data_IF_521388308896
#
_entry.id   IF_521388308896
#
_cell.length_a   1.000
_cell.length_b   1.000
_cell.length_c   1.000
_cell.angle_alpha   90.00
_cell.angle_beta   90.00
_cell.angle_gamma   90.00
#
_symmetry.space_group_name_H-M   'P 1'
#
loop_
_entity.id
_entity.type
_entity.pdbx_description
1 polymer ?
#
# COMPACT_ATOMS: atom_id res chain seq x y z
N UNK A 1 -11.88 24.21 -56.63
CA UNK A 1 -12.20 22.94 -56.46
C UNK A 1 -11.79 22.32 -55.09
N UNK A 2 -13.14 22.16 -54.51
CA UNK A 2 -12.87 21.67 -52.83
C UNK A 2 -12.70 19.94 -52.99
N UNK A 3 -11.47 19.76 -51.90
CA UNK A 3 -10.99 19.01 -52.20
C UNK A 3 -11.28 17.63 -51.78
N UNK A 4 -11.85 16.65 -52.33
CA UNK A 4 -12.79 15.14 -52.25
C UNK A 4 -11.70 14.01 -51.99
N UNK A 5 -10.79 13.91 -51.75
CA UNK A 5 -9.93 13.05 -51.23
C UNK A 5 -10.30 12.95 -49.93
N UNK A 6 -11.44 11.87 -49.70
CA UNK A 6 -11.76 10.80 -48.22
C UNK A 6 -10.68 10.23 -49.05
N UNK A 7 -9.52 9.85 -47.91
CA UNK A 7 -9.05 8.04 -48.00
C UNK A 7 -9.39 6.98 -48.04
N UNK A 8 -9.92 6.37 -49.10
CA UNK A 8 -11.06 5.38 -49.63
C UNK A 8 -10.29 3.97 -49.96
N UNK A 9 -10.14 2.87 -48.77
CA UNK A 9 -9.76 1.58 -49.02
C UNK A 9 -10.70 0.75 -48.72
N UNK A 10 -11.83 0.73 -50.58
CA UNK A 10 -13.05 0.01 -50.28
C UNK A 10 -12.79 -1.28 -50.84
N UNK A 11 -11.60 -1.83 -50.84
CA UNK A 11 -11.35 -3.08 -51.24
C UNK A 11 -10.85 -3.99 -50.24
N UNK A 12 -10.94 -3.79 -49.27
CA UNK A 12 -10.82 -4.85 -48.26
C UNK A 12 -8.98 -4.46 -47.46
N UNK A 13 -8.17 -3.84 -48.56
CA UNK A 13 -7.02 -3.76 -48.17
C UNK A 13 -6.68 -2.89 -47.33
N UNK A 14 -5.15 -2.57 -46.47
CA UNK A 14 -4.59 -2.30 -45.36
C UNK A 14 -4.75 -0.57 -45.95
N UNK A 15 -4.46 0.69 -45.17
CA UNK A 15 -4.10 2.10 -45.03
C UNK A 15 -2.66 1.57 -45.09
N UNK A 16 -2.11 1.70 -46.08
CA UNK A 16 -0.46 1.80 -46.16
C UNK A 16 0.32 3.29 -46.12
N UNK A 17 0.99 3.12 -45.05
CA UNK A 17 2.14 4.39 -45.02
C UNK A 17 3.45 3.43 -45.44
N UNK A 18 4.33 4.08 -46.12
CA UNK A 18 5.45 3.59 -46.54
C UNK A 18 6.70 3.77 -45.40
N UNK A 19 7.60 3.10 -45.59
CA UNK A 19 8.64 3.09 -45.06
C UNK A 19 9.06 4.15 -44.12
N UNK A 20 9.33 4.86 -43.43
CA UNK A 20 9.55 6.35 -42.74
C UNK A 20 8.51 7.27 -43.09
N UNK A 21 7.13 6.90 -43.21
CA UNK A 21 6.58 7.88 -43.57
C UNK A 21 5.61 7.55 -42.33
N UNK A 22 4.78 9.24 -41.94
CA UNK A 22 3.95 9.30 -40.72
C UNK A 22 2.11 9.35 -41.08
N UNK A 23 1.43 8.74 -40.37
CA UNK A 23 -0.09 9.32 -40.58
C UNK A 23 -0.29 10.52 -39.59
N UNK A 24 -0.36 11.13 -39.96
CA UNK A 24 -0.89 12.61 -38.75
C UNK A 24 -2.20 12.74 -38.82
N UNK A 25 -2.53 13.18 -37.79
CA UNK A 25 -4.34 13.74 -37.50
C UNK A 25 -3.95 14.79 -37.09
N UNK A 26 -4.55 16.05 -38.14
CA UNK A 26 -4.46 16.79 -37.86
C UNK A 26 -5.20 17.67 -36.74
N UNK A 27 -5.13 19.28 -36.58
CA UNK A 27 -5.20 19.58 -35.27
C UNK A 27 -6.94 19.50 -34.83
N UNK A 28 -7.76 19.05 -33.80
CA UNK A 28 -9.19 18.88 -34.13
C UNK A 28 -9.31 17.52 -34.79
N UNK A 29 -8.63 16.64 -35.13
CA UNK A 29 -9.26 15.29 -35.40
C UNK A 29 -8.78 14.52 -34.47
N UNK A 30 -9.39 12.80 -34.15
CA UNK A 30 -9.08 12.04 -33.30
C UNK A 30 -9.03 10.45 -34.10
N UNK A 31 -7.98 10.19 -33.63
CA UNK A 31 -7.95 8.69 -33.83
C UNK A 31 -9.03 7.93 -33.08
N UNK A 32 -10.13 7.70 -34.15
CA UNK A 32 -11.30 6.28 -33.63
C UNK A 32 -11.00 4.93 -33.98
N UNK A 33 -11.67 4.24 -32.98
CA UNK A 33 -11.40 2.41 -33.67
C UNK A 33 -13.16 1.93 -33.12
N UNK A 34 -13.46 1.62 -34.79
CA UNK A 34 -15.14 1.10 -34.34
C UNK A 34 -16.04 2.09 -33.73
N UNK A 35 -16.26 3.71 -33.99
CA UNK A 35 -16.43 4.88 -33.29
C UNK A 35 -16.16 5.33 -32.34
N UNK A 36 -15.10 5.09 -31.70
CA UNK A 36 -14.92 5.22 -30.39
C UNK A 36 -13.83 6.03 -30.63
N UNK A 37 -13.56 7.37 -30.44
CA UNK A 37 -12.19 8.20 -30.00
C UNK A 37 -11.40 7.48 -28.72
N UNK A 38 -10.53 7.42 -28.98
CA UNK A 38 -8.93 7.18 -28.65
C UNK A 38 -8.82 9.18 -27.68
N UNK A 39 -8.96 8.94 -26.70
CA UNK A 39 -8.88 10.14 -25.76
C UNK A 39 -7.40 10.78 -25.31
N UNK A 40 -6.52 9.52 -24.94
CA UNK A 40 -5.58 9.55 -24.47
C UNK A 40 -3.90 10.30 -25.71
N UNK A 41 -3.54 11.18 -25.21
CA UNK A 41 -2.25 11.81 -25.81
C UNK A 41 -1.53 10.74 -26.16
N UNK A 42 -0.89 11.14 -27.34
CA UNK A 42 0.60 10.05 -28.25
C UNK A 42 1.24 10.20 -26.57
N UNK A 43 1.80 11.02 -26.29
CA UNK A 43 2.21 10.34 -24.90
C UNK A 43 1.71 9.88 -23.71
N UNK A 44 0.50 9.83 -23.64
CA UNK A 44 0.26 8.78 -23.16
C UNK A 44 0.56 7.53 -23.24
N UNK A 45 -0.21 7.54 -24.87
CA UNK A 45 -0.18 5.95 -25.52
C UNK A 45 1.21 5.34 -25.60
N UNK A 46 2.10 6.40 -25.62
CA UNK A 46 3.79 5.61 -25.73
C UNK A 46 4.20 5.59 -24.68
N UNK A 47 3.66 5.31 -23.34
CA UNK A 47 3.98 5.05 -22.10
C UNK A 47 3.86 3.39 -22.46
N UNK A 48 3.15 2.80 -22.94
CA UNK A 48 2.53 1.59 -23.08
C UNK A 48 3.64 0.57 -24.48
N UNK A 49 3.74 1.51 -24.73
CA UNK A 49 5.03 0.50 -26.09
C UNK A 49 6.13 0.17 -25.05
N UNK A 50 6.73 -1.23 -25.74
CA UNK A 50 7.48 -1.88 -25.41
C UNK A 50 7.23 -2.44 -23.53
N UNK A 51 6.29 -2.39 -22.89
CA UNK A 51 5.62 -3.02 -22.07
C UNK A 51 5.28 -4.72 -21.59
N UNK A 52 5.82 -5.47 -21.31
CA UNK A 52 5.51 -6.80 -20.67
C UNK A 52 4.34 -6.99 -20.28
N UNK A 53 3.65 -7.71 -19.96
CA UNK A 53 2.16 -7.89 -18.71
C UNK A 53 3.30 -9.07 -17.75
N UNK A 54 2.94 -7.92 -16.43
CA UNK A 54 3.54 -8.46 -14.78
C UNK A 54 4.74 -8.10 -14.77
N UNK A 55 5.82 -7.36 -15.53
CA UNK A 55 6.72 -6.80 -15.39
C UNK A 55 6.52 -5.40 -15.46
N UNK A 56 7.46 -4.74 -14.84
CA UNK A 56 7.58 -2.89 -14.18
C UNK A 56 8.62 -2.56 -15.23
N UNK A 57 8.30 -1.84 -16.58
CA UNK A 57 9.53 -0.95 -17.57
C UNK A 57 9.74 0.61 -16.71
N UNK A 58 10.79 0.62 -16.72
CA UNK A 58 11.25 2.15 -16.21
C UNK A 58 10.71 3.32 -17.31
N UNK A 59 10.18 4.46 -16.82
CA UNK A 59 9.46 5.60 -17.31
C UNK A 59 8.34 4.94 -17.62
N UNK A 60 7.56 4.09 -17.17
CA UNK A 60 6.36 3.57 -18.44
C UNK A 60 4.64 3.10 -17.43
N UNK A 61 4.08 2.13 -18.52
CA UNK A 61 3.23 1.98 -17.86
C UNK A 61 3.55 0.53 -16.88
N UNK A 62 2.40 0.41 -16.19
CA UNK A 62 2.70 -1.06 -15.26
C UNK A 62 1.66 -1.52 -15.54
N UNK A 63 1.50 -2.95 -16.13
CA UNK A 63 0.29 -3.57 -16.99
C UNK A 63 0.58 -4.83 -16.39
N UNK A 64 -0.82 -5.59 -15.63
CA UNK A 64 -1.07 -6.86 -15.06
C UNK A 64 -0.99 -7.70 -15.88
N UNK A 65 -0.11 -9.07 -15.71
CA UNK A 65 -0.53 -10.09 -16.43
C UNK A 65 -1.66 -10.90 -16.35
N UNK A 66 -1.95 -12.14 -17.12
CA UNK A 66 -3.36 -12.69 -17.46
C UNK A 66 -3.86 -13.69 -16.26
N UNK A 67 -3.09 -13.71 -15.03
CA UNK A 67 -3.21 -14.03 -13.90
C UNK A 67 -3.09 -13.08 -12.80
N UNK A 68 -3.51 -11.58 -13.07
CA UNK A 68 -3.57 -10.12 -12.37
C UNK A 68 -2.31 -9.98 -11.46
N UNK A 69 -1.21 -10.30 -12.23
CA UNK A 69 0.27 -10.57 -10.82
C UNK A 69 1.04 -8.98 -11.73
N UNK A 70 1.72 -8.81 -10.82
CA UNK A 70 3.18 -7.86 -11.65
C UNK A 70 4.80 -7.95 -10.74
N UNK A 71 5.51 -8.06 -11.07
CA UNK A 71 6.56 -7.96 -10.44
C UNK A 71 7.53 -7.19 -10.99
N UNK A 72 8.36 -7.39 -10.48
CA UNK A 72 9.85 -5.69 -10.58
C UNK A 72 9.53 -4.37 -10.17
N UNK A 73 8.41 -4.17 -9.34
CA UNK A 73 7.97 -2.51 -8.72
C UNK A 73 9.13 -2.42 -7.64
N UNK A 74 9.94 -1.39 -8.42
CA UNK A 74 10.88 -0.90 -7.05
C UNK A 74 10.31 0.39 -6.38
N UNK A 75 9.85 0.21 -4.93
CA UNK A 75 9.72 1.28 -4.23
C UNK A 75 10.73 1.76 -3.48
N UNK A 76 11.56 3.15 -3.59
CA UNK A 76 12.10 4.28 -3.40
C UNK A 76 11.97 4.63 -1.92
N UNK A 77 10.61 5.29 -1.85
CA UNK A 77 10.54 5.97 -0.75
C UNK A 77 10.96 5.60 0.57
N UNK A 78 11.57 6.31 1.31
CA UNK A 78 11.76 5.53 2.55
C UNK A 78 10.40 6.24 3.69
N UNK A 79 9.66 6.52 3.47
CA UNK A 79 8.50 6.60 3.85
C UNK A 79 7.23 5.51 3.66
N UNK A 80 8.04 4.46 2.99
CA UNK A 80 6.98 3.17 3.36
C UNK A 80 7.47 2.59 4.26
N UNK A 81 7.52 3.10 5.49
CA UNK A 81 7.80 2.74 6.85
C UNK A 81 6.51 2.42 7.77
N UNK A 82 6.39 1.19 8.21
CA UNK A 82 5.57 0.84 9.42
C UNK A 82 5.44 1.93 10.01
N UNK A 83 4.78 3.21 10.40
CA UNK A 83 4.58 4.13 11.16
C UNK A 83 5.05 3.88 12.80
N UNK A 84 5.35 4.23 13.65
CA UNK A 84 5.64 3.72 15.39
C UNK A 84 4.22 4.61 15.83
N UNK A 85 3.62 4.33 16.59
CA UNK A 85 2.76 4.84 17.44
C UNK A 85 3.44 4.77 19.00
N UNK A 86 3.24 6.20 19.17
CA UNK A 86 4.16 6.71 20.34
C UNK A 86 3.20 6.96 21.63
N UNK A 87 3.66 6.32 22.68
CA UNK A 87 2.62 6.74 23.71
C UNK A 87 3.78 7.14 25.03
N UNK A 88 3.44 8.46 25.79
CA UNK A 88 4.23 8.83 27.10
C UNK A 88 3.17 8.40 27.95
N UNK A 89 3.59 7.55 29.20
CA UNK A 89 2.24 7.35 30.52
C UNK A 89 3.03 8.36 31.10
N UNK A 90 3.98 9.56 30.76
CA UNK A 90 4.27 10.71 31.92
C UNK A 90 4.48 10.56 33.37
N UNK A 91 5.41 8.93 33.01
CA UNK A 91 5.52 8.73 34.80
C UNK A 91 4.37 8.17 35.72
N UNK A 92 3.35 7.84 34.97
CA UNK A 92 2.13 7.33 35.37
C UNK A 92 2.02 6.03 34.95
N UNK A 93 1.57 5.02 36.11
CA UNK A 93 0.77 3.39 35.69
C UNK A 93 -0.15 3.64 35.24
N UNK A 94 -1.39 4.01 34.94
CA UNK A 94 -2.84 4.00 34.65
C UNK A 94 -2.54 3.20 32.76
N UNK A 95 -3.58 2.41 32.59
CA UNK A 95 -3.84 1.43 31.31
C UNK A 95 -3.94 2.74 30.58
N UNK A 96 -3.51 2.29 29.04
CA UNK A 96 -3.74 3.07 27.76
C UNK A 96 -4.24 2.64 26.88
N UNK A 97 -5.90 2.75 26.31
CA UNK A 97 -6.38 2.19 25.44
C UNK A 97 -5.82 3.14 24.22
N UNK A 98 -5.48 2.63 23.38
CA UNK A 98 -5.30 2.85 21.72
C UNK A 98 -6.78 3.30 21.35
N UNK A 99 -6.18 5.04 20.93
CA UNK A 99 -7.70 5.57 19.86
C UNK A 99 -7.27 5.11 18.52
N UNK A 100 -8.62 4.80 18.02
CA UNK A 100 -8.64 5.10 16.77
C UNK A 100 -7.75 5.03 15.13
N UNK A 101 -7.05 6.82 15.84
CA UNK A 101 -5.84 6.87 14.68
C UNK A 101 -4.58 6.01 15.45
N UNK A 102 -4.67 5.30 16.39
CA UNK A 102 -3.09 4.72 16.90
C UNK A 102 -3.42 3.32 16.44
N UNK A 103 -4.70 2.55 16.30
CA UNK A 103 -5.04 0.92 15.75
C UNK A 103 -5.22 1.05 13.96
N UNK A 104 -4.76 2.33 13.69
CA UNK A 104 -3.89 1.89 12.09
C UNK A 104 -2.71 1.78 12.22
N UNK A 105 -1.72 1.65 12.89
CA UNK A 105 -0.44 1.40 13.15
C UNK A 105 -0.22 0.19 13.68
N UNK A 106 0.71 -0.65 13.03
CA UNK A 106 1.20 -2.10 13.43
C UNK A 106 2.02 -2.13 14.59
N UNK A 107 3.06 -0.90 14.47
CA UNK A 107 3.70 -0.88 15.83
C UNK A 107 3.87 0.49 16.99
N UNK A 108 3.94 -0.42 17.65
CA UNK A 108 3.45 0.92 19.10
C UNK A 108 4.67 0.61 20.45
N UNK A 109 5.42 2.07 20.61
CA UNK A 109 6.87 1.75 21.45
C UNK A 109 6.14 2.97 22.57
N UNK A 110 5.31 2.33 23.62
CA UNK A 110 5.12 3.39 24.79
C UNK A 110 6.17 2.92 25.64
N UNK A 111 6.27 4.51 26.32
CA UNK A 111 7.35 5.12 27.32
C UNK A 111 7.01 5.86 28.65
N UNK A 112 7.93 5.97 29.63
CA UNK A 112 8.33 6.78 30.52
C UNK A 112 6.96 6.36 31.70
N UNK A 113 6.85 5.13 32.01
CA UNK A 113 5.68 5.01 33.38
C UNK A 113 7.13 4.75 34.61
N UNK A 114 6.00 5.03 35.38
CA UNK A 114 6.83 4.70 37.16
C UNK A 114 6.41 3.25 37.57
N UNK A 115 6.09 2.36 36.91
CA UNK A 115 5.16 1.32 37.76
C UNK A 115 5.00 0.55 36.52
N UNK A 116 4.67 -1.08 36.69
CA UNK A 116 3.59 -1.69 35.94
C UNK A 116 2.81 -1.13 34.99
N UNK A 117 2.22 -0.74 33.74
CA UNK A 117 1.58 -0.55 32.89
C UNK A 117 1.33 -1.21 32.00
N UNK A 118 -0.22 -0.99 31.62
CA UNK A 118 -1.04 -1.22 30.61
C UNK A 118 -1.54 -0.79 29.03
N UNK A 119 -1.25 -1.71 28.34
CA UNK A 119 -1.65 -1.29 27.20
C UNK A 119 -3.24 -2.03 26.17
N UNK A 120 -4.42 -1.48 26.51
CA UNK A 120 -5.07 -1.78 25.61
C UNK A 120 -5.66 -2.36 24.48
N UNK A 121 -5.73 -3.17 23.33
CA UNK A 121 -5.97 -3.13 22.32
C UNK A 121 -7.81 -3.58 22.35
N UNK A 122 -7.83 -3.32 21.50
CA UNK A 122 -9.32 -4.21 21.16
C UNK A 122 -9.50 -5.64 20.74
N UNK A 123 -10.48 -6.24 21.53
CA UNK A 123 -10.93 -8.07 21.44
C UNK A 123 -11.04 -8.28 19.89
N UNK A 124 -11.05 -7.46 19.19
CA UNK A 124 -11.45 -8.05 17.17
C UNK A 124 -10.15 -8.90 17.41
N UNK A 125 -10.54 -10.65 16.96
CA UNK A 125 -9.53 -11.36 16.47
C UNK A 125 -8.67 -10.87 15.62
N UNK A 126 -7.47 -11.79 15.16
CA UNK A 126 -6.97 -11.71 14.01
C UNK A 126 -6.01 -10.15 13.43
N UNK A 127 -5.89 -9.52 14.23
CA UNK A 127 -5.16 -8.03 14.54
C UNK A 127 -3.78 -8.27 14.82
N UNK A 128 -2.40 -8.40 14.15
CA UNK A 128 -1.35 -8.36 15.38
C UNK A 128 -1.30 -6.68 15.09
N UNK A 129 -0.68 -6.61 16.49
CA UNK A 129 0.57 -5.50 16.57
C UNK A 129 1.70 -6.01 17.47
N UNK A 130 2.55 -4.46 16.95
CA UNK A 130 4.17 -5.01 17.83
C UNK A 130 3.94 -3.98 18.67
N UNK A 131 4.30 -4.26 20.27
CA UNK A 131 4.62 -3.55 21.30
C UNK A 131 6.01 -3.47 21.10
N UNK A 132 6.93 -2.74 21.43
CA UNK A 132 8.39 -2.38 21.73
C UNK A 132 8.03 -1.59 23.18
N UNK A 133 8.34 -1.90 24.09
CA UNK A 133 8.37 -1.67 25.43
C UNK A 133 9.23 -1.01 25.65
N UNK A 134 9.50 0.25 25.84
CA UNK A 134 10.40 1.32 26.34
C UNK A 134 10.09 2.30 27.39
N UNK A 135 8.91 1.60 28.49
CA UNK A 135 8.31 2.19 29.59
C UNK A 135 9.15 1.84 30.51
N UNK A 136 10.24 1.35 30.69
CA UNK A 136 11.11 1.44 31.88
C UNK A 136 10.82 0.37 32.78
N UNK A 137 9.60 -0.58 32.61
CA UNK A 137 8.88 -0.88 33.42
C UNK A 137 8.40 -2.44 32.52
N UNK A 138 7.78 -3.07 33.25
CA UNK A 138 7.19 -4.18 32.49
C UNK A 138 5.41 -3.67 32.10
N UNK A 139 5.29 -3.55 30.85
CA UNK A 139 3.98 -3.78 30.11
C UNK A 139 3.21 -4.42 30.24
N UNK A 140 1.84 -5.21 30.25
CA UNK A 140 1.63 -6.06 29.76
C UNK A 140 -0.01 -5.76 28.89
N UNK A 141 0.10 -6.06 27.60
CA UNK A 141 -0.45 -5.71 26.27
C UNK A 141 -1.81 -6.80 26.40
N UNK A 142 -3.33 -6.03 26.97
CA UNK A 142 -4.48 -6.85 27.06
C UNK A 142 -5.44 -6.29 26.67
N UNK A 143 -6.52 -6.71 26.10
CA UNK A 143 -8.29 -6.37 26.12
C UNK A 143 -8.69 -5.99 27.00
N UNK A 144 -9.62 -4.77 26.98
CA UNK A 144 -10.40 -4.13 28.04
C UNK A 144 -11.01 -5.28 29.16
N UNK A 145 -11.40 -6.16 29.15
CA UNK A 145 -11.75 -6.99 30.19
C UNK A 145 -11.24 -8.51 30.44
N UNK A 146 -10.07 -8.93 29.39
CA UNK A 146 -9.19 -10.08 29.20
C UNK A 146 -7.75 -9.89 29.97
N UNK A 147 -6.99 -10.38 29.95
CA UNK A 147 -5.91 -11.07 30.12
C UNK A 147 -5.00 -10.43 29.22
N UNK A 148 -3.56 -10.81 29.26
CA UNK A 148 -2.21 -10.85 28.08
C UNK A 148 -0.78 -10.82 28.08
N UNK A 149 -0.39 -10.80 27.66
CA UNK A 149 0.94 -11.00 28.12
C UNK A 149 1.96 -9.92 28.31
N UNK A 150 3.17 -10.22 29.45
CA UNK A 150 3.65 -9.18 29.93
C UNK A 150 5.18 -9.19 29.00
N UNK A 151 5.55 -8.16 28.70
CA UNK A 151 6.42 -7.59 27.93
C UNK A 151 7.16 -6.88 28.85
N UNK A 152 8.53 -7.56 28.76
CA UNK A 152 10.03 -7.15 29.74
C UNK A 152 10.18 -5.61 29.36
N UNK A 153 11.09 -4.54 30.00
CA UNK A 153 11.15 -3.62 29.57
C UNK A 153 12.32 -3.54 28.38
N UNK A 154 12.73 -2.35 27.42
CA UNK A 154 13.73 -2.97 26.12
C UNK A 154 13.50 -4.19 25.31
N UNK A 155 12.81 -5.48 25.65
CA UNK A 155 11.99 -5.99 24.91
C UNK A 155 10.72 -5.67 23.79
N UNK A 156 10.58 -6.33 22.67
CA UNK A 156 9.39 -6.42 21.81
C UNK A 156 8.77 -7.75 21.38
N UNK A 157 7.42 -7.87 21.22
CA UNK A 157 6.26 -8.60 21.57
C UNK A 157 5.40 -8.34 20.33
N UNK A 158 5.49 -9.34 19.28
CA UNK A 158 4.18 -9.63 18.68
C UNK A 158 2.86 -9.94 18.92
N UNK A 159 1.66 -9.25 19.34
CA UNK A 159 0.56 -9.72 19.80
C UNK A 159 -0.48 -9.55 19.44
N UNK A 160 -1.78 -10.31 19.41
CA UNK A 160 -2.86 -10.50 19.02
C UNK A 160 -3.90 -10.48 19.89
N UNK A 161 -5.21 -9.78 19.53
CA UNK A 161 -6.16 -10.63 20.84
C UNK A 161 -7.06 -11.68 19.79
N UNK A 162 -7.10 -12.61 20.96
CA UNK A 162 -7.82 -14.17 20.43
C UNK A 162 -9.64 -14.21 20.34
N UNK A 163 -10.37 -13.00 20.74
CA UNK A 163 -11.73 -12.27 20.68
C UNK A 163 -12.24 -12.31 22.11
N UNK A 164 -10.68 -12.28 23.27
CA UNK A 164 -11.46 -12.07 24.58
C UNK A 164 -10.08 -11.64 25.63
N UNK A 165 -8.85 -12.67 25.49
CA UNK A 165 -7.39 -12.24 26.04
C UNK A 165 -6.40 -11.55 25.00
N UNK A 166 -5.27 -11.23 25.25
CA UNK A 166 -4.15 -10.91 24.18
C UNK A 166 -2.94 -12.02 24.29
N UNK A 167 -2.92 -12.61 23.01
CA UNK A 167 -1.70 -13.82 22.97
C UNK A 167 -0.60 -13.09 22.34
N UNK A 168 0.16 -13.84 22.83
CA UNK A 168 1.30 -13.46 22.50
C UNK A 168 1.77 -14.62 21.21
N UNK A 169 2.31 -14.04 20.10
CA UNK A 169 2.58 -14.91 18.88
C UNK A 169 3.93 -15.17 18.82
N UNK A 170 5.12 -14.25 19.18
CA UNK A 170 5.98 -15.07 19.67
C UNK A 170 6.91 -14.13 20.94
N UNK A 171 7.63 -15.79 20.72
CA UNK A 171 8.03 -15.57 23.03
C UNK A 171 8.39 -13.96 23.41
N UNK A 172 7.43 -13.31 23.81
CA UNK A 172 8.29 -12.43 24.74
C UNK A 172 9.01 -12.90 25.74
N UNK A 173 10.73 -12.39 25.64
CA UNK A 173 11.28 -12.88 26.66
C UNK A 173 11.32 -12.43 27.49
N UNK A 174 11.24 -13.46 28.69
CA UNK A 174 11.72 -12.87 30.47
C UNK A 174 13.13 -12.20 30.05
#
# INVERSE_FOLDING_TARGET
MANTGKVYNNDGDNLVVASGGTLDIESGGALEIAGVAITASAAEINTLDNVTGGAAAASKAVVLDSAKNVSGVKLTDAQHVFTVGTHDYAGAAVAWTLSAAELLKTVHKPTNANGNCDAIIPATAGIPYVFINGTGQALTVKTAAGTGPTIANGKACIVMADGTNVIALASASA
#
